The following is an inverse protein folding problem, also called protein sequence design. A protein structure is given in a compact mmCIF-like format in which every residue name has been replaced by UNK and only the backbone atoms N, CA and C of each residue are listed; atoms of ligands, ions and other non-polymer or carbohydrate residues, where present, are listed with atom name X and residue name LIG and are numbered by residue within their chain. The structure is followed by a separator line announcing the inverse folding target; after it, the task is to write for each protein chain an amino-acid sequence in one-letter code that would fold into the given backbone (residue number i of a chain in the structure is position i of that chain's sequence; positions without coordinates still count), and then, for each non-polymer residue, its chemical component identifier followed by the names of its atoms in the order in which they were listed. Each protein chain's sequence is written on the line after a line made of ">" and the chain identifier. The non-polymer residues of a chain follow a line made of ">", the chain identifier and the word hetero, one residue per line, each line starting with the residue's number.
data_IF_974441017473
#
_entry.id   IF_974441017473
#
_cell.length_a   1.000
_cell.length_b   1.000
_cell.length_c   1.000
_cell.angle_alpha   90.00
_cell.angle_beta   90.00
_cell.angle_gamma   90.00
#
_symmetry.space_group_name_H-M   'P 1'
#
loop_
_entity.id
_entity.type
_entity.pdbx_description
1 polymer ?
#
# COMPACT_ATOMS: atom_id res chain seq x y z
N UNK A 1 -28.24 -12.51 67.19
CA UNK A 1 -27.18 -13.33 66.43
C UNK A 1 -27.43 -13.01 65.04
N UNK A 2 -26.84 -12.58 64.12
CA UNK A 2 -26.07 -12.89 62.50
C UNK A 2 -27.34 -12.37 61.86
N UNK A 3 -27.55 -11.12 60.91
CA UNK A 3 -26.54 -11.40 59.72
C UNK A 3 -27.97 -11.66 58.93
N UNK A 4 -28.25 -11.38 57.17
CA UNK A 4 -27.00 -10.45 56.07
C UNK A 4 -28.38 -9.52 55.46
N UNK A 5 -27.96 -8.85 54.85
CA UNK A 5 -28.51 -7.19 54.13
C UNK A 5 -27.90 -7.94 52.82
N UNK A 6 -28.52 -7.81 51.90
CA UNK A 6 -28.46 -8.63 50.35
C UNK A 6 -28.18 -7.64 49.64
N UNK A 7 -27.31 -7.14 48.80
CA UNK A 7 -26.27 -6.20 48.03
C UNK A 7 -26.78 -6.54 46.54
N UNK A 8 -27.03 -5.25 46.44
CA UNK A 8 -27.65 -5.10 44.61
C UNK A 8 -26.13 -4.92 43.97
N UNK A 9 -26.07 -6.06 43.26
CA UNK A 9 -25.03 -6.38 41.71
C UNK A 9 -25.13 -5.20 40.80
N UNK A 10 -24.72 -4.86 40.13
CA UNK A 10 -23.89 -3.32 39.07
C UNK A 10 -23.34 -4.31 38.42
N UNK A 11 -23.75 -4.99 37.28
CA UNK A 11 -23.03 -5.56 36.05
C UNK A 11 -22.29 -4.15 35.58
N UNK A 12 -21.10 -4.20 35.62
CA UNK A 12 -20.16 -3.14 34.41
C UNK A 12 -19.64 -4.06 33.60
N UNK A 13 -20.66 -3.34 32.10
CA UNK A 13 -20.16 -3.46 31.16
C UNK A 13 -18.76 -3.13 30.75
N UNK A 14 -17.86 -4.13 30.47
CA UNK A 14 -16.73 -4.15 29.95
C UNK A 14 -16.86 -4.00 28.48
N UNK A 15 -16.29 -2.71 27.63
CA UNK A 15 -16.89 -2.39 26.27
C UNK A 15 -15.44 -2.85 25.39
N UNK A 16 -15.26 -4.03 24.99
CA UNK A 16 -14.46 -4.49 24.58
C UNK A 16 -13.88 -3.59 23.08
N UNK A 17 -13.01 -2.41 23.93
CA UNK A 17 -12.92 -1.68 22.51
C UNK A 17 -10.81 -1.56 21.45
N UNK A 18 -10.27 -3.14 22.27
CA UNK A 18 -8.73 -2.98 22.25
C UNK A 18 -8.16 -3.48 21.15
N UNK A 19 -9.19 -3.70 20.00
CA UNK A 19 -8.90 -4.62 18.97
C UNK A 19 -8.35 -3.62 18.04
N UNK A 20 -8.61 -2.27 17.61
CA UNK A 20 -8.47 -1.48 16.57
C UNK A 20 -6.71 -0.59 16.32
N UNK A 21 -6.30 -0.44 17.85
CA UNK A 21 -5.16 -0.20 18.16
C UNK A 21 -4.00 -1.12 17.57
N UNK A 22 -4.24 -1.99 18.50
CA UNK A 22 -3.51 -3.12 18.03
C UNK A 22 -2.80 -3.16 16.71
N UNK A 23 -3.72 -3.56 15.93
CA UNK A 23 -3.63 -3.95 14.18
C UNK A 23 -3.09 -2.57 13.39
N UNK A 24 -2.67 -1.53 13.90
CA UNK A 24 -2.27 -0.37 13.29
C UNK A 24 -1.26 -0.25 13.74
N UNK A 25 -0.45 -0.98 15.32
CA UNK A 25 0.84 -0.67 15.78
C UNK A 25 1.63 -1.80 15.19
N UNK A 26 0.51 -3.35 15.00
CA UNK A 26 1.70 -4.90 14.44
C UNK A 26 1.62 -4.26 12.73
N UNK A 27 0.88 -3.49 12.21
CA UNK A 27 1.10 -3.20 10.59
C UNK A 27 2.36 -2.59 10.41
N UNK A 28 2.43 -1.40 10.97
CA UNK A 28 3.69 -0.80 11.33
C UNK A 28 4.71 -1.25 11.65
N UNK A 29 4.70 -2.37 13.16
CA UNK A 29 6.26 -2.78 13.31
C UNK A 29 6.66 -3.66 12.36
N UNK A 30 5.66 -4.33 11.46
CA UNK A 30 5.94 -5.52 10.76
C UNK A 30 6.57 -4.69 9.40
N UNK A 31 6.13 -3.71 9.08
CA UNK A 31 6.23 -2.79 7.71
C UNK A 31 8.19 -2.06 8.44
N UNK A 32 8.24 -1.99 9.46
CA UNK A 32 9.75 -1.30 9.69
C UNK A 32 10.36 -2.64 9.80
N UNK A 33 10.84 -3.42 9.89
CA UNK A 33 11.45 -4.84 9.74
C UNK A 33 12.59 -5.05 8.59
N UNK A 34 11.84 -4.71 7.52
CA UNK A 34 12.38 -4.63 6.40
C UNK A 34 12.70 -3.20 5.43
N UNK A 35 13.24 -2.37 5.81
CA UNK A 35 13.70 -1.09 4.44
C UNK A 35 14.24 -1.32 3.82
N UNK A 36 14.63 -2.09 3.00
CA UNK A 36 14.65 -2.47 1.78
C UNK A 36 14.83 -3.59 1.25
N UNK A 37 13.89 -3.92 0.01
CA UNK A 37 13.63 -4.95 -0.61
C UNK A 37 13.36 -4.85 -2.77
N UNK A 38 13.63 -6.17 -2.69
CA UNK A 38 12.88 -6.11 -4.10
C UNK A 38 12.20 -7.61 -4.33
N UNK A 39 10.94 -7.58 -5.32
CA UNK A 39 10.33 -8.76 -6.40
C UNK A 39 10.14 -8.87 -7.53
N UNK A 40 9.73 -9.80 -7.83
CA UNK A 40 8.65 -9.89 -8.98
C UNK A 40 7.37 -9.45 -8.69
N UNK A 41 6.93 -9.30 -9.42
CA UNK A 41 4.98 -9.33 -8.98
C UNK A 41 3.92 -9.79 -10.46
N UNK A 42 3.23 -10.65 -9.99
CA UNK A 42 2.26 -10.48 -10.63
C UNK A 42 0.99 -9.70 -10.15
N UNK A 43 -0.10 -9.43 -11.02
CA UNK A 43 -0.63 -8.39 -10.93
C UNK A 43 -2.02 -8.71 -11.83
N UNK A 44 -3.21 -8.83 -11.13
CA UNK A 44 -4.63 -8.81 -11.88
C UNK A 44 -5.82 -8.28 -11.36
N UNK A 45 -6.06 -7.71 -12.61
CA UNK A 45 -7.28 -6.26 -12.63
C UNK A 45 -8.57 -7.10 -12.92
N UNK A 46 -9.68 -7.21 -12.09
CA UNK A 46 -11.20 -7.30 -12.18
C UNK A 46 -11.71 -6.60 -12.35
N UNK A 47 -13.06 -6.70 -12.81
CA UNK A 47 -13.81 -5.49 -13.01
C UNK A 47 -14.66 -6.09 -12.03
N UNK A 48 -15.88 -5.27 -11.16
CA UNK A 48 -16.96 -5.71 -10.41
C UNK A 48 -17.92 -6.98 -10.44
N UNK A 49 -18.05 -7.32 -12.13
CA UNK A 49 -18.70 -8.86 -11.96
C UNK A 49 -17.82 -9.97 -11.34
N UNK A 50 -16.41 -9.80 -11.40
CA UNK A 50 -15.55 -10.85 -10.91
C UNK A 50 -14.87 -11.11 -12.15
N UNK A 51 -14.78 -10.62 -13.23
CA UNK A 51 -14.52 -10.98 -14.48
C UNK A 51 -12.81 -10.04 -14.47
N UNK A 52 -11.75 -10.89 -14.67
CA UNK A 52 -10.50 -10.27 -15.71
C UNK A 52 -10.48 -9.52 -16.69
N UNK A 53 -10.05 -8.14 -16.58
CA UNK A 53 -9.90 -7.13 -17.36
C UNK A 53 -8.44 -7.34 -17.61
N UNK A 54 -7.66 -7.57 -16.81
CA UNK A 54 -6.31 -7.37 -17.32
C UNK A 54 -5.40 -8.53 -16.24
N UNK A 55 -4.26 -8.76 -16.59
CA UNK A 55 -2.82 -9.31 -16.11
C UNK A 55 -1.51 -8.85 -16.43
N UNK A 56 -1.04 -8.37 -16.06
CA UNK A 56 0.39 -8.22 -16.00
C UNK A 56 1.23 -8.13 -14.68
N UNK A 57 2.84 -8.24 -15.32
CA UNK A 57 3.97 -8.56 -14.51
C UNK A 57 4.57 -7.41 -14.18
N UNK A 58 5.79 -7.84 -13.07
CA UNK A 58 6.97 -6.85 -13.26
C UNK A 58 7.31 -7.18 -12.56
N UNK A 59 8.40 -6.03 -11.96
CA UNK A 59 9.48 -5.73 -10.60
C UNK A 59 9.00 -4.59 -9.66
N UNK A 60 9.80 -4.76 -8.50
CA UNK A 60 8.96 -3.79 -7.84
C UNK A 60 10.69 -3.97 -6.78
N UNK A 61 11.18 -2.59 -6.79
CA UNK A 61 12.16 -2.23 -5.55
C UNK A 61 11.57 -1.05 -4.52
N UNK A 62 12.12 -1.65 -3.22
CA UNK A 62 11.87 -0.55 -2.69
C UNK A 62 13.17 -0.19 -1.58
N UNK A 63 13.28 1.17 -1.09
CA UNK A 63 13.83 1.74 0.16
C UNK A 63 13.19 2.45 1.00
N UNK A 64 12.92 2.60 1.72
CA UNK A 64 12.22 3.04 2.86
C UNK A 64 13.08 4.15 3.31
N UNK A 65 12.16 5.36 3.80
CA UNK A 65 11.49 5.90 3.33
C UNK A 65 11.39 6.11 1.83
N UNK A 66 10.03 6.50 1.59
CA UNK A 66 10.09 6.94 0.32
C UNK A 66 10.84 6.36 -1.16
N UNK A 67 11.43 5.97 -1.48
CA UNK A 67 12.42 5.13 -2.44
C UNK A 67 11.63 3.81 -2.83
N UNK A 68 11.06 4.44 -3.98
CA UNK A 68 10.85 2.92 -5.06
C UNK A 68 10.80 3.10 -6.64
N UNK A 69 10.76 1.94 -7.11
CA UNK A 69 10.76 1.53 -8.46
C UNK A 69 9.74 0.34 -8.46
N UNK A 70 8.62 0.75 -9.39
CA UNK A 70 7.61 0.02 -10.22
C UNK A 70 7.52 -0.50 -11.57
N UNK A 71 8.11 -1.02 -11.90
CA UNK A 71 8.08 -1.51 -13.01
C UNK A 71 7.16 -2.26 -13.55
N UNK A 72 6.10 -2.39 -14.72
CA UNK A 72 5.35 -3.22 -15.03
C UNK A 72 6.21 -3.50 -16.48
N UNK A 73 6.18 -5.16 -17.03
CA UNK A 73 6.77 -4.94 -18.06
C UNK A 73 6.31 -5.78 -18.82
N UNK A 74 4.37 -6.63 -18.59
CA UNK A 74 3.75 -6.82 -19.35
C UNK A 74 2.34 -6.40 -18.79
N UNK A 75 0.74 -6.43 -20.11
CA UNK A 75 0.91 -6.55 -21.10
C UNK A 75 2.07 -5.17 -22.04
N UNK A 76 1.36 -3.89 -21.21
CA UNK A 76 2.27 -2.66 -21.77
C UNK A 76 3.29 -2.39 -20.53
N UNK A 77 4.47 -2.08 -20.77
CA UNK A 77 5.45 -1.55 -19.91
C UNK A 77 4.82 -0.18 -19.81
N UNK A 78 5.62 -0.07 -18.35
CA UNK A 78 5.07 1.07 -17.95
C UNK A 78 6.45 1.59 -16.44
N UNK A 79 6.72 2.67 -16.17
CA UNK A 79 7.03 2.76 -15.01
C UNK A 79 7.27 3.67 -13.82
N UNK A 80 7.03 3.48 -12.59
CA UNK A 80 6.68 4.45 -11.78
C UNK A 80 8.13 4.02 -10.36
N UNK A 81 8.35 5.70 -10.33
CA UNK A 81 9.55 5.81 -9.68
C UNK A 81 9.92 6.73 -8.91
N UNK A 82 10.07 7.17 -7.92
CA UNK A 82 10.83 8.41 -7.14
C UNK A 82 11.77 8.13 -6.44
N UNK A 83 12.49 9.18 -6.30
CA UNK A 83 13.96 9.73 -5.32
C UNK A 83 13.35 10.67 -4.07
N UNK A 84 12.10 10.38 -4.01
CA UNK A 84 11.66 10.06 -2.32
C UNK A 84 10.94 11.89 -2.28
N UNK A 85 10.94 12.14 -3.48
CA UNK A 85 9.87 13.45 -3.06
C UNK A 85 9.48 14.01 -4.94
N UNK A 86 10.56 13.65 -5.98
CA UNK A 86 9.29 13.70 -7.15
C UNK A 86 8.99 12.38 -7.52
N UNK A 87 7.68 11.84 -8.04
CA UNK A 87 7.19 10.91 -8.61
C UNK A 87 6.91 11.23 -10.12
N UNK A 88 7.13 10.08 -10.66
CA UNK A 88 7.83 9.64 -12.37
C UNK A 88 7.04 9.05 -12.45
N UNK A 89 5.41 9.16 -13.52
CA UNK A 89 4.68 7.86 -14.07
C UNK A 89 5.14 8.04 -15.51
N UNK A 90 6.14 7.48 -16.11
CA UNK A 90 6.57 7.04 -17.80
C UNK A 90 5.61 6.02 -17.99
N UNK A 91 5.08 6.52 -19.36
CA UNK A 91 4.65 5.32 -20.27
C UNK A 91 5.06 5.49 -21.55
N UNK A 92 6.06 4.34 -22.16
CA UNK A 92 6.90 4.53 -23.47
C UNK A 92 5.92 4.00 -24.44
N UNK A 93 4.65 3.50 -24.62
CA UNK A 93 4.21 3.17 -25.61
C UNK A 93 3.47 4.68 -25.83
N UNK A 94 3.15 5.75 -25.37
CA UNK A 94 2.48 6.92 -25.60
C UNK A 94 3.64 8.14 -25.73
N UNK A 95 4.47 7.44 -25.33
CA UNK A 95 6.22 8.85 -25.38
C UNK A 95 5.56 9.29 -24.41
N UNK A 96 5.34 9.32 -22.97
CA UNK A 96 4.93 10.64 -22.36
C UNK A 96 5.19 10.16 -20.98
N UNK A 97 5.40 11.38 -20.15
CA UNK A 97 5.87 11.24 -18.66
C UNK A 97 5.23 12.40 -17.75
N UNK A 98 4.52 11.41 -16.89
CA UNK A 98 3.94 12.62 -15.64
C UNK A 98 4.77 12.62 -14.48
N UNK A 99 4.82 14.31 -14.40
CA UNK A 99 5.27 14.68 -12.95
C UNK A 99 4.31 14.83 -11.87
N UNK A 100 4.48 14.19 -10.82
CA UNK A 100 3.83 14.98 -9.18
C UNK A 100 5.16 15.09 -8.32
N UNK A 101 4.21 16.07 -7.01
CA UNK A 101 5.04 15.50 -5.99
C UNK A 101 4.72 14.18 -4.87
N UNK A 102 5.67 13.61 -4.33
CA UNK A 102 5.32 12.40 -3.53
C UNK A 102 4.18 12.39 -2.50
N UNK A 103 3.90 13.22 -2.10
CA UNK A 103 3.09 14.07 -0.80
C UNK A 103 1.46 13.66 -1.74
N UNK A 104 1.37 14.28 -2.44
CA UNK A 104 0.52 14.65 -3.30
C UNK A 104 -0.07 12.72 -4.39
N UNK A 105 0.59 12.42 -4.49
CA UNK A 105 0.38 11.45 -5.15
C UNK A 105 -0.20 10.26 -4.24
N UNK A 106 0.24 10.47 -3.13
CA UNK A 106 -0.67 9.12 -2.01
C UNK A 106 -2.09 8.42 -2.00
N UNK A 107 -2.78 9.48 -2.83
CA UNK A 107 -4.51 9.26 -2.58
C UNK A 107 -4.82 8.42 -4.06
N UNK A 108 -3.90 8.02 -4.95
CA UNK A 108 -4.26 7.75 -6.15
C UNK A 108 -3.31 6.31 -6.48
N UNK A 109 -2.18 6.12 -5.87
CA UNK A 109 -1.26 4.97 -5.58
C UNK A 109 -1.32 4.17 -3.94
N UNK A 110 -1.86 3.79 -3.95
CA UNK A 110 -2.32 3.46 -2.12
C UNK A 110 -1.13 2.48 -2.14
N UNK A 111 -0.46 1.58 -3.09
CA UNK A 111 1.23 1.08 -2.72
C UNK A 111 1.97 2.10 -2.19
N UNK A 112 1.79 3.08 -1.98
CA UNK A 112 2.77 4.43 -1.48
C UNK A 112 2.74 4.18 0.14
N UNK A 113 1.50 4.07 0.54
CA UNK A 113 1.75 3.76 1.97
C UNK A 113 2.36 3.01 2.62
N UNK A 114 2.68 1.61 1.76
CA UNK A 114 3.43 0.94 1.91
C UNK A 114 5.04 1.32 2.07
N UNK A 115 5.61 2.11 1.19
CA UNK A 115 7.01 2.83 0.99
C UNK A 115 7.10 3.67 2.26
N UNK A 116 6.04 4.55 2.48
CA UNK A 116 6.03 5.57 3.73
C UNK A 116 6.48 5.03 4.94
N UNK A 117 5.60 3.93 5.30
CA UNK A 117 5.08 3.59 6.71
C UNK A 117 4.86 4.86 7.82
N UNK A 118 4.24 5.97 7.19
CA UNK A 118 4.30 6.99 8.38
C UNK A 118 3.14 7.09 9.09
N UNK A 119 3.00 6.95 10.25
CA UNK A 119 1.35 7.00 11.28
C UNK A 119 0.46 8.43 10.96
N UNK A 120 0.81 9.35 10.52
CA UNK A 120 -0.17 9.69 10.06
C UNK A 120 -1.07 9.56 8.50
N UNK A 121 -0.05 8.36 7.65
CA UNK A 121 -0.62 7.94 6.78
C UNK A 121 -2.03 6.97 7.56
N UNK A 122 -1.50 5.80 8.23
CA UNK A 122 -2.01 4.63 8.83
C UNK A 122 -3.42 5.45 9.54
N UNK A 123 -3.28 6.81 10.10
CA UNK A 123 -4.15 7.67 10.83
C UNK A 123 -5.75 7.18 10.09
N UNK A 124 -5.61 7.51 8.94
CA UNK A 124 -6.82 7.73 8.12
C UNK A 124 -7.19 6.80 7.84
N UNK A 125 -7.27 5.33 8.36
CA UNK A 125 -7.75 4.10 7.77
C UNK A 125 -8.11 3.32 9.27
N UNK A 126 -9.49 2.80 8.60
CA UNK A 126 -9.94 1.96 9.80
C UNK A 126 -8.71 0.59 9.61
N UNK A 127 -8.07 0.02 10.67
CA UNK A 127 -7.17 -1.34 10.19
C UNK A 127 -7.70 -2.21 11.15
N UNK A 128 -7.94 -3.57 10.18
CA UNK A 128 -8.72 -4.82 10.97
C UNK A 128 -7.70 -5.54 10.48
N UNK A 129 -7.21 -6.91 12.05
CA UNK A 129 -5.87 -7.87 10.94
C UNK A 129 -6.71 -9.31 10.92
N UNK A 130 -6.53 -10.49 10.59
CA UNK A 130 -6.80 -11.82 10.49
C UNK A 130 -5.05 -12.17 10.33
N UNK A 131 -4.54 -12.67 10.90
CA UNK A 131 -3.53 -13.35 11.17
C UNK A 131 -2.32 -12.35 10.87
N UNK A 132 -2.12 -12.35 9.43
CA UNK A 132 -0.89 -11.72 8.43
C UNK A 132 -1.58 -10.84 7.77
N UNK A 133 -2.74 -11.02 7.15
CA UNK A 133 -3.61 -10.07 6.32
C UNK A 133 -4.17 -9.29 7.21
N UNK A 134 -3.66 -7.60 6.40
CA UNK A 134 -4.25 -6.62 7.14
C UNK A 134 -5.55 -5.53 5.93
N UNK A 135 -6.64 -5.50 6.70
CA UNK A 135 -7.42 -4.71 5.62
C UNK A 135 -7.44 -3.33 6.20
N UNK A 136 -7.37 -2.17 5.32
CA UNK A 136 -7.54 -1.53 5.22
C UNK A 136 -8.68 -0.35 4.70
N UNK A 137 -9.20 0.12 5.53
CA UNK A 137 -10.60 1.29 5.11
C UNK A 137 -10.57 2.48 5.28
N UNK A 138 -10.49 3.56 4.22
CA UNK A 138 -10.63 5.07 4.76
C UNK A 138 -12.21 5.48 5.78
N UNK A 139 -11.17 6.10 6.45
CA UNK A 139 -12.47 6.69 7.52
C UNK A 139 -13.30 7.97 6.37
N UNK A 140 -12.50 8.23 5.99
CA UNK A 140 -13.25 9.64 4.81
C UNK A 140 -13.21 8.93 3.23
N UNK A 141 -14.49 9.20 2.90
CA UNK A 141 -14.24 8.70 1.51
C UNK A 141 -14.04 10.12 0.21
N UNK A 142 -12.19 10.38 0.42
CA UNK A 142 -11.78 11.76 -0.40
C UNK A 142 -10.92 11.00 -1.43
N UNK A 143 -11.07 10.10 -2.05
CA UNK A 143 -10.38 9.15 -2.80
C UNK A 143 -11.13 7.86 -4.06
N UNK A 144 -10.56 7.38 -4.77
CA UNK A 144 -11.40 6.06 -5.49
C UNK A 144 -10.64 4.92 -4.64
N UNK A 145 -10.10 4.71 -3.54
CA UNK A 145 -9.89 3.65 -2.92
C UNK A 145 -11.21 3.41 -1.82
N UNK A 146 -11.68 2.17 -2.40
CA UNK A 146 -12.60 1.64 -1.42
C UNK A 146 -12.21 0.73 -0.23
N UNK A 147 -11.15 -0.02 -0.38
CA UNK A 147 -10.28 -0.93 0.76
C UNK A 147 -9.01 -1.40 -0.31
N UNK A 148 -7.86 -1.26 1.05
CA UNK A 148 -6.48 -1.96 0.57
C UNK A 148 -6.59 -3.05 1.77
N UNK A 149 -6.55 -4.14 1.03
CA UNK A 149 -5.64 -5.61 1.86
C UNK A 149 -4.39 -5.64 1.78
N UNK A 150 -3.48 -6.05 2.63
CA UNK A 150 -2.10 -6.37 2.60
C UNK A 150 -2.06 -7.50 3.34
N UNK A 151 -0.89 -8.30 2.52
CA UNK A 151 -0.53 -9.74 3.57
C UNK A 151 1.15 -9.31 3.56
N UNK A 152 1.30 -9.43 5.02
CA UNK A 152 2.79 -9.52 5.41
C UNK A 152 2.63 -10.16 6.90
N UNK A 153 3.84 -11.18 6.93
CA UNK A 153 4.34 -12.04 7.42
C UNK A 153 4.61 -11.08 9.31
N UNK A 154 4.95 -11.79 10.10
CA UNK A 154 5.42 -11.35 11.45
C UNK A 154 6.77 -10.74 11.48
N UNK A 155 7.63 -11.34 10.36
CA UNK A 155 9.10 -10.70 10.14
C UNK A 155 8.84 -9.64 8.73
N UNK A 156 7.67 -9.01 8.59
CA UNK A 156 8.15 -7.99 7.54
C UNK A 156 8.17 -8.69 6.19
N UNK A 157 8.17 -9.23 6.33
CA UNK A 157 7.76 -9.73 4.36
C UNK A 157 6.68 -9.42 3.75
N UNK A 158 6.36 -8.94 3.12
CA UNK A 158 4.79 -8.66 2.36
C UNK A 158 4.93 -9.27 0.92
N UNK A 159 3.43 -10.54 0.66
CA UNK A 159 3.19 -11.24 0.53
C UNK A 159 2.69 -10.91 -1.19
N UNK A 160 1.72 -9.77 -0.93
CA UNK A 160 1.18 -9.43 -1.55
C UNK A 160 -0.10 -8.19 -1.03
N UNK A 161 -0.54 -7.75 -2.11
CA UNK A 161 -2.03 -6.42 -1.43
C UNK A 161 -2.90 -6.81 -2.74
N UNK A 162 -3.66 -5.73 -2.32
CA UNK A 162 -4.55 -5.55 -3.50
C UNK A 162 -5.48 -4.27 -3.10
N UNK A 163 -5.80 -3.72 -4.03
CA UNK A 163 -7.00 -2.42 -3.76
C UNK A 163 -8.22 -2.70 -4.59
N UNK A 164 -9.46 -2.24 -3.83
CA UNK A 164 -10.61 -2.18 -4.54
C UNK A 164 -11.14 -1.19 -4.39
N UNK A 165 -11.34 -0.42 -6.30
CA UNK A 165 -12.02 0.84 -5.76
C UNK A 165 -13.61 0.86 -5.77
N UNK A 166 -13.75 2.61 -5.89
CA UNK A 166 -15.05 2.38 -5.42
C UNK A 166 -16.32 2.22 -6.76
N UNK A 167 -15.86 1.90 -7.48
CA UNK A 167 -16.61 0.99 -8.78
C UNK A 167 -16.56 -0.34 -8.73
N UNK A 168 -15.99 -0.94 -7.90
CA UNK A 168 -15.94 -2.16 -7.85
C UNK A 168 -15.07 -2.73 -8.22
N UNK A 169 -14.01 -2.47 -9.06
CA UNK A 169 -12.60 -2.53 -10.08
C UNK A 169 -11.99 -3.33 -8.61
N UNK A 170 -10.79 -4.26 -8.91
CA UNK A 170 -9.76 -5.39 -7.92
C UNK A 170 -8.94 -5.02 -8.48
N UNK A 171 -8.16 -4.19 -8.40
CA UNK A 171 -6.19 -4.67 -8.29
C UNK A 171 -5.72 -5.57 -7.41
N UNK A 172 -5.02 -6.58 -7.86
CA UNK A 172 -4.69 -7.86 -6.88
C UNK A 172 -2.49 -7.99 -7.56
N UNK A 173 -2.16 -7.44 -6.49
CA UNK A 173 -0.64 -7.60 -6.44
C UNK A 173 -0.23 -9.40 -5.77
N UNK A 174 0.16 -10.24 -6.65
CA UNK A 174 0.95 -10.97 -5.29
C UNK A 174 2.64 -10.88 -5.92
N UNK A 175 3.45 -10.70 -5.08
CA UNK A 175 5.03 -10.65 -4.67
C UNK A 175 5.88 -12.18 -4.73
N UNK A 176 6.30 -12.18 -5.68
CA UNK A 176 7.16 -13.50 -6.07
C UNK A 176 8.94 -13.19 -6.10
N UNK A 177 9.56 -13.98 -5.68
CA UNK A 177 11.04 -14.12 -5.55
C UNK A 177 11.23 -12.46 -4.68
N UNK A 178 10.72 -12.76 -3.68
CA UNK A 178 11.23 -11.42 -2.03
C UNK A 178 12.36 -11.66 -1.52
N UNK A 179 13.50 -10.59 -1.96
CA UNK A 179 14.73 -10.19 -1.73
C UNK A 179 14.91 -8.99 -0.36
N UNK A 180 15.39 -9.46 0.50
CA UNK A 180 15.82 -8.03 1.64
C UNK A 180 17.20 -7.57 1.25
N UNK A 181 17.84 -8.21 -0.33
CA UNK A 181 19.22 -7.22 -0.05
C UNK A 181 19.65 -5.71 -0.39
N UNK A 182 20.14 -5.50 -0.21
CA UNK A 182 20.02 -3.80 -0.35
C UNK A 182 20.16 -3.03 -1.56
N UNK A 183 18.94 -2.42 -2.35
CA UNK A 183 18.73 -1.83 -3.51
C UNK A 183 19.74 -0.87 -3.45
N UNK A 184 20.64 -0.50 -4.80
CA UNK A 184 20.98 0.39 -5.27
C UNK A 184 20.36 1.45 -5.43
N UNK A 185 20.86 2.81 -4.83
CA UNK A 185 20.16 3.96 -4.85
C UNK A 185 19.89 4.32 -6.28
N UNK A 186 20.90 4.32 -6.93
CA UNK A 186 20.66 4.58 -8.91
C UNK A 186 19.64 4.03 -9.19
N UNK A 187 18.81 2.99 -8.99
CA UNK A 187 17.36 2.30 -9.33
C UNK A 187 16.42 3.23 -9.04
N UNK A 188 16.36 4.28 -8.31
CA UNK A 188 15.13 4.98 -7.75
C UNK A 188 15.44 6.51 -8.40
N UNK A 189 16.22 7.09 -9.13
CA UNK A 189 16.52 7.93 -10.13
C UNK A 189 16.20 7.92 -11.61
N UNK A 190 15.32 8.88 -12.11
CA UNK A 190 14.81 8.93 -13.78
C UNK A 190 14.82 9.95 -14.59
N UNK A 191 15.61 9.75 -15.46
CA UNK A 191 15.76 10.51 -16.57
C UNK A 191 15.29 10.27 -17.36
N UNK A 192 14.20 11.36 -18.32
CA UNK A 192 12.91 11.97 -19.18
C UNK A 192 13.89 11.33 -20.61
N UNK A 193 13.84 10.61 -21.19
CA UNK A 193 14.13 10.02 -22.68
C UNK A 193 13.94 11.35 -23.50
N UNK A 194 14.84 11.44 -24.32
CA UNK A 194 14.77 12.82 -25.26
C UNK A 194 13.46 11.93 -25.70
N UNK A 195 12.65 13.29 -26.73
CA UNK A 195 11.35 13.28 -27.24
C UNK A 195 10.33 13.30 -26.70
N UNK A 196 10.23 12.66 -25.34
CA UNK A 196 9.22 12.14 -24.26
C UNK A 196 8.52 13.67 -24.25
N UNK A 197 7.46 13.52 -24.18
CA UNK A 197 5.89 14.59 -23.68
C UNK A 197 6.03 14.67 -22.19
N UNK A 198 6.18 16.14 -21.93
CA UNK A 198 6.31 15.90 -20.62
C UNK A 198 4.84 16.74 -19.79
N UNK A 199 4.46 16.27 -18.80
CA UNK A 199 3.35 16.53 -18.23
C UNK A 199 3.72 17.28 -16.70
N UNK A 200 4.51 18.14 -16.03
CA UNK A 200 4.61 18.32 -15.50
C UNK A 200 3.60 18.88 -14.04
N UNK A 201 3.20 18.57 -13.32
CA UNK A 201 2.10 18.84 -12.42
C UNK A 201 2.54 19.19 -10.96
N UNK A 202 3.61 19.82 -10.85
CA UNK A 202 4.25 20.49 -9.68
C UNK A 202 3.88 21.68 -9.42
N UNK A 203 3.45 21.96 -8.49
CA UNK A 203 2.99 23.66 -8.60
C UNK A 203 4.73 24.43 -7.95
#
# INVERSE_FOLDING_TARGET
>A
MKKWFITCGIVLGMMSSTAWADARSDLQSRLGKINSFSASFEQTVTGPSGAAIQQGEGKLAVTRPNLFRWEAKTPDESLLVTDGKTLWFFNPFVEQVTISNLKDATSNTPFVLLTRNNPSDWAKYNITQKGDQFTLKPIKSDGNMKQFDLTVTPAGVIKGFSVVEMDGQRSQTILNRFSTSAVSKSQFSFTVPKGVEIDDQRN
#
